data_IF_909113327635
#
_entry.id   IF_909113327635
#
_cell.length_a   1.000
_cell.length_b   1.000
_cell.length_c   1.000
_cell.angle_alpha   90.00
_cell.angle_beta   90.00
_cell.angle_gamma   90.00
#
_symmetry.space_group_name_H-M   'P 1'
#
loop_
_entity.id
_entity.type
_entity.pdbx_description
1 polymer ?
#
# COMPACT_ATOMS: atom_id res chain seq x y z
N UNK A 1 -16.95 -58.34 -12.67
CA UNK A 1 -17.39 -57.43 -11.93
C UNK A 1 -16.31 -56.78 -11.10
N UNK A 2 -15.04 -57.61 -10.60
CA UNK A 2 -14.08 -57.59 -9.77
C UNK A 2 -12.88 -56.36 -10.61
N UNK A 3 -12.74 -56.43 -12.06
CA UNK A 3 -12.15 -55.17 -12.37
C UNK A 3 -12.33 -54.12 -12.87
N UNK A 4 -14.28 -53.85 -12.90
CA UNK A 4 -14.40 -52.40 -13.08
C UNK A 4 -14.44 -51.97 -11.28
N UNK A 5 -14.61 -52.20 -10.62
CA UNK A 5 -14.37 -51.28 -9.57
C UNK A 5 -13.17 -51.11 -9.09
N UNK A 6 -12.55 -51.71 -9.34
CA UNK A 6 -10.82 -50.78 -9.38
C UNK A 6 -10.32 -49.84 -10.16
N UNK A 7 -11.01 -50.02 -11.40
CA UNK A 7 -10.68 -48.56 -12.38
C UNK A 7 -11.32 -47.44 -11.55
N UNK A 8 -12.97 -47.39 -10.96
CA UNK A 8 -13.07 -46.49 -10.66
C UNK A 8 -12.47 -46.17 -9.00
N UNK A 9 -11.98 -46.43 -8.40
CA UNK A 9 -11.28 -46.48 -7.26
C UNK A 9 -10.19 -45.51 -7.87
N UNK A 10 -9.52 -46.21 -8.76
CA UNK A 10 -7.81 -45.39 -8.70
C UNK A 10 -8.70 -43.97 -9.93
N UNK A 11 -9.81 -43.55 -10.03
CA UNK A 11 -10.01 -42.01 -10.81
C UNK A 11 -10.51 -41.33 -9.76
N UNK A 12 -11.20 -42.06 -8.62
CA UNK A 12 -11.61 -41.22 -7.21
C UNK A 12 -10.26 -40.35 -6.72
N UNK A 13 -9.12 -41.40 -7.08
CA UNK A 13 -7.98 -40.60 -5.77
C UNK A 13 -6.83 -39.95 -7.36
N UNK A 14 -7.04 -39.51 -8.15
CA UNK A 14 -6.09 -38.96 -9.05
C UNK A 14 -7.18 -37.75 -9.09
N UNK A 15 -8.69 -37.54 -9.51
CA UNK A 15 -9.96 -36.56 -9.14
C UNK A 15 -9.60 -35.51 -7.63
N UNK A 16 -8.75 -35.91 -6.75
CA UNK A 16 -8.61 -34.88 -5.67
C UNK A 16 -7.97 -33.83 -6.36
N UNK A 17 -8.42 -32.73 -6.73
CA UNK A 17 -8.00 -31.67 -6.92
C UNK A 17 -7.28 -30.83 -5.57
N UNK A 18 -6.51 -31.53 -5.40
CA UNK A 18 -5.57 -30.65 -4.49
C UNK A 18 -6.05 -29.28 -4.55
N UNK A 19 -7.16 -28.00 -3.45
CA UNK A 19 -6.64 -26.96 -3.53
C UNK A 19 -5.60 -26.01 -3.03
N UNK A 20 -4.52 -25.98 -4.14
CA UNK A 20 -2.96 -25.32 -4.51
C UNK A 20 -3.55 -24.07 -3.33
N UNK A 21 -3.98 -24.28 -1.66
CA UNK A 21 -3.51 -23.26 -1.02
C UNK A 21 -2.16 -22.66 -1.31
N UNK A 22 -2.32 -21.61 -2.29
CA UNK A 22 -0.60 -21.20 -2.60
C UNK A 22 -0.37 -20.54 -1.16
N UNK A 23 0.25 -21.77 -0.48
CA UNK A 23 1.04 -21.44 0.51
C UNK A 23 2.20 -20.37 -0.32
N UNK A 24 1.89 -18.83 0.17
CA UNK A 24 2.55 -17.62 0.16
C UNK A 24 4.13 -17.95 1.11
N UNK A 25 5.21 -18.75 -0.08
CA UNK A 25 6.03 -18.99 0.67
C UNK A 25 6.67 -18.07 1.25
N UNK A 26 6.91 -18.25 2.74
CA UNK A 26 7.58 -17.15 3.56
C UNK A 26 8.12 -16.54 3.91
N UNK A 27 8.42 -15.50 2.68
CA UNK A 27 8.44 -13.94 2.58
C UNK A 27 7.52 -13.35 3.33
N UNK A 28 7.84 -13.03 4.21
CA UNK A 28 7.35 -11.79 5.13
C UNK A 28 8.09 -10.23 5.14
N UNK A 29 6.31 -9.78 4.22
CA UNK A 29 6.08 -8.84 3.63
C UNK A 29 6.54 -7.39 4.51
N UNK A 30 7.43 -6.64 4.11
CA UNK A 30 7.62 -5.49 4.71
C UNK A 30 7.89 -4.00 4.00
N UNK A 31 6.78 -3.25 4.78
CA UNK A 31 6.37 -2.22 4.39
C UNK A 31 6.81 -0.77 5.18
N UNK A 32 7.28 -0.30 4.06
CA UNK A 32 7.94 1.24 5.29
C UNK A 32 6.59 2.04 5.27
N UNK A 33 6.13 2.86 6.49
CA UNK A 33 5.34 3.78 7.04
C UNK A 33 6.06 4.97 7.25
N UNK A 34 5.37 5.82 5.93
CA UNK A 34 5.96 7.72 6.34
C UNK A 34 4.99 8.21 6.30
N UNK A 35 5.29 9.27 7.44
CA UNK A 35 4.16 10.05 7.68
C UNK A 35 4.61 11.40 8.50
N UNK A 36 4.28 12.46 7.84
CA UNK A 36 4.57 13.84 8.13
C UNK A 36 4.70 14.03 10.04
N UNK A 37 3.28 13.37 10.23
CA UNK A 37 2.43 13.68 11.66
C UNK A 37 3.44 13.16 12.83
N UNK A 38 2.95 13.09 14.03
CA UNK A 38 3.18 12.33 15.02
C UNK A 38 2.69 10.90 15.16
N UNK A 39 3.16 10.14 15.98
CA UNK A 39 2.39 8.34 16.09
C UNK A 39 1.22 8.71 16.59
N UNK A 40 0.96 9.24 17.54
CA UNK A 40 -0.29 9.68 18.11
C UNK A 40 -1.09 10.18 17.03
N UNK A 41 -0.61 11.15 16.09
CA UNK A 41 -1.30 11.49 15.49
C UNK A 41 -2.20 10.83 14.03
N UNK A 42 -1.30 9.95 13.97
CA UNK A 42 -1.63 9.08 12.95
C UNK A 42 -2.66 7.54 13.18
N UNK A 43 -2.55 7.57 14.81
CA UNK A 43 -2.86 6.61 15.21
C UNK A 43 -4.17 5.89 15.16
N UNK A 44 -5.08 6.54 14.31
CA UNK A 44 -6.29 6.29 14.20
C UNK A 44 -6.25 5.46 12.56
N UNK A 45 -5.76 6.69 11.90
CA UNK A 45 -5.62 6.19 10.30
C UNK A 45 -4.42 4.77 10.37
N UNK A 46 -3.43 4.66 10.96
CA UNK A 46 -2.83 3.31 11.11
C UNK A 46 -3.57 2.19 11.42
N UNK A 47 -4.36 2.60 12.70
CA UNK A 47 -5.68 1.61 12.91
C UNK A 47 -6.12 0.87 12.13
N UNK A 48 -7.11 1.84 11.68
CA UNK A 48 -7.49 1.16 10.05
C UNK A 48 -7.23 0.70 8.88
N UNK A 49 -6.05 1.05 8.47
CA UNK A 49 -5.12 0.67 7.68
C UNK A 49 -4.52 -0.93 8.09
N UNK A 50 -4.43 -1.35 9.55
CA UNK A 50 -3.84 -2.40 10.19
C UNK A 50 -5.11 -3.20 9.74
N UNK A 51 -6.48 -2.88 10.40
CA UNK A 51 -7.98 -3.51 10.29
C UNK A 51 -8.12 -4.11 8.64
N UNK A 52 -7.95 -2.96 7.86
CA UNK A 52 -7.89 -3.74 6.41
C UNK A 52 -6.92 -4.47 5.87
N UNK A 53 -5.53 -4.02 6.26
CA UNK A 53 -4.27 -5.33 5.91
C UNK A 53 -4.98 -7.09 6.33
N UNK A 54 -5.61 -6.93 7.67
CA UNK A 54 -5.80 -8.29 8.26
C UNK A 54 -6.73 -8.78 7.74
N UNK A 55 -7.79 -8.12 7.28
CA UNK A 55 -9.11 -8.48 6.73
C UNK A 55 -8.59 -8.85 5.08
N UNK A 56 -7.24 -8.82 4.87
CA UNK A 56 -6.75 -9.38 3.24
C UNK A 56 -5.69 -10.71 3.82
N UNK A 57 -5.73 -10.82 5.09
CA UNK A 57 -5.00 -11.93 5.68
C UNK A 57 -3.39 -11.54 5.95
N UNK A 58 -2.99 -10.14 5.71
CA UNK A 58 -1.48 -9.55 6.12
C UNK A 58 -1.62 -9.50 7.53
N UNK A 59 -1.06 -9.84 8.31
CA UNK A 59 -1.50 -9.49 10.14
C UNK A 59 0.30 -9.50 10.29
N UNK A 60 0.55 -7.99 10.90
CA UNK A 60 1.77 -7.51 11.46
C UNK A 60 2.13 -8.55 12.33
N UNK A 61 3.48 -8.89 12.59
CA UNK A 61 4.37 -9.42 13.71
C UNK A 61 3.82 -11.29 13.33
N UNK A 62 3.35 -11.52 11.99
CA UNK A 62 3.19 -13.00 11.24
C UNK A 62 3.53 -12.72 9.80
N UNK A 63 3.36 -12.88 9.35
CA UNK A 63 3.60 -12.26 7.82
C UNK A 63 3.59 -10.68 6.92
N UNK A 64 3.58 -9.81 7.75
CA UNK A 64 3.94 -8.44 7.72
C UNK A 64 4.68 -7.63 8.80
N UNK A 65 5.95 -7.11 8.28
CA UNK A 65 6.58 -6.33 9.51
C UNK A 65 5.71 -4.79 8.81
N UNK A 66 5.74 -3.82 9.75
CA UNK A 66 5.92 -2.37 9.20
C UNK A 66 6.97 -1.09 9.90
N UNK A 67 7.86 -0.76 9.28
CA UNK A 67 8.57 0.43 9.34
C UNK A 67 8.40 1.77 9.66
N UNK A 68 7.77 1.53 10.62
CA UNK A 68 7.11 3.47 10.78
C UNK A 68 8.21 4.25 10.85
N UNK A 69 8.09 5.45 10.20
CA UNK A 69 8.82 7.05 10.36
C UNK A 69 7.99 7.72 10.36
N UNK A 70 7.85 8.40 11.52
CA UNK A 70 6.99 9.60 11.71
C UNK A 70 8.03 10.82 11.95
N UNK A 71 7.94 11.77 11.39
CA UNK A 71 8.58 13.10 11.07
C UNK A 71 8.18 13.58 12.25
N UNK A 72 7.38 13.70 13.22
CA UNK A 72 7.00 14.66 14.50
C UNK A 72 6.23 15.94 13.98
N UNK A 73 6.07 16.25 12.39
CA UNK A 73 5.72 17.50 12.61
C UNK A 73 6.73 18.18 11.75
N UNK A 74 7.85 17.91 11.53
CA UNK A 74 8.95 18.56 11.22
C UNK A 74 9.53 17.72 9.72
N UNK A 75 8.80 18.99 8.50
CA UNK A 75 8.95 17.82 7.46
C UNK A 75 10.26 18.02 6.70
N UNK A 76 11.08 18.87 7.02
CA UNK A 76 12.43 19.00 6.65
C UNK A 76 13.27 17.69 7.03
N UNK A 77 12.69 16.53 8.28
CA UNK A 77 13.23 15.21 8.44
C UNK A 77 12.40 14.09 7.10
N UNK A 78 11.79 14.48 6.17
CA UNK A 78 10.92 13.47 5.78
C UNK A 78 12.26 12.92 4.56
N UNK A 79 13.36 13.71 4.31
CA UNK A 79 14.39 13.00 2.98
C UNK A 79 14.86 12.28 3.77
N UNK A 80 15.48 12.06 5.06
CA UNK A 80 16.55 11.34 5.96
C UNK A 80 15.52 10.33 6.27
N UNK A 81 14.03 10.23 6.56
CA UNK A 81 13.10 8.92 6.84
C UNK A 81 13.05 8.51 5.94
N UNK A 82 12.67 9.14 4.66
CA UNK A 82 12.95 7.66 3.39
C UNK A 82 13.67 7.27 2.77
N UNK A 83 15.33 7.95 2.86
CA UNK A 83 16.16 7.40 2.97
C UNK A 83 16.41 6.00 3.67
N UNK A 84 16.15 5.99 4.92
CA UNK A 84 15.89 5.24 5.96
C UNK A 84 15.52 3.89 5.85
N UNK A 85 13.94 4.02 4.81
CA UNK A 85 13.47 2.74 4.39
C UNK A 85 13.94 2.56 3.04
N UNK A 86 14.79 2.92 2.47
CA UNK A 86 15.44 2.71 1.40
C UNK A 86 16.20 1.59 1.79
N UNK A 87 17.46 1.88 2.62
CA UNK A 87 18.27 1.31 3.38
C UNK A 87 17.42 0.06 3.88
N UNK A 88 16.73 0.12 4.64
CA UNK A 88 16.07 -1.46 5.27
C UNK A 88 15.38 -2.24 3.91
N UNK A 89 15.84 -1.58 2.78
CA UNK A 89 15.22 -2.22 1.71
C UNK A 89 14.05 -3.06 1.46
N UNK A 90 13.02 -1.48 2.38
CA UNK A 90 11.29 -2.38 2.25
C UNK A 90 10.43 -2.97 0.84
N UNK A 91 10.03 -3.32 0.94
CA UNK A 91 9.42 -3.99 -0.35
C UNK A 91 8.19 -3.01 -1.28
N UNK A 92 7.69 -2.11 -0.17
CA UNK A 92 6.61 -0.85 -0.69
C UNK A 92 6.80 -0.05 0.41
N UNK A 93 6.73 1.48 -0.09
CA UNK A 93 6.64 2.40 1.56
C UNK A 93 4.89 3.29 0.86
N UNK A 94 4.15 2.91 2.14
CA UNK A 94 3.54 3.78 2.17
C UNK A 94 3.12 5.19 2.69
N UNK A 95 2.65 6.36 1.94
CA UNK A 95 2.87 7.71 2.63
C UNK A 95 1.39 8.25 2.72
N UNK A 96 1.08 8.83 3.65
CA UNK A 96 -0.08 9.62 4.30
C UNK A 96 -0.53 10.67 3.65
N UNK A 97 0.38 11.17 2.88
CA UNK A 97 0.38 12.70 2.42
C UNK A 97 1.36 13.35 0.71
N UNK A 98 1.12 14.33 0.49
CA UNK A 98 2.11 14.48 -0.52
C UNK A 98 3.21 15.02 0.16
N UNK A 99 3.54 15.93 0.91
CA UNK A 99 5.10 15.94 1.61
C UNK A 99 5.67 14.56 1.34
N UNK A 100 5.36 13.81 2.30
CA UNK A 100 5.99 12.47 2.68
C UNK A 100 5.76 11.38 1.10
N UNK A 101 5.10 11.66 0.10
CA UNK A 101 5.07 11.10 -0.70
C UNK A 101 6.30 11.61 -1.95
N UNK A 102 6.45 13.21 -2.01
CA UNK A 102 7.58 13.82 -2.71
C UNK A 102 9.05 13.08 -1.39
N UNK A 103 9.05 13.29 -0.56
CA UNK A 103 10.36 12.67 -0.27
C UNK A 103 10.58 11.36 -0.23
N UNK A 104 9.61 10.18 -0.22
CA UNK A 104 9.74 8.63 -0.86
C UNK A 104 10.28 8.65 -2.04
N UNK A 105 9.54 9.46 -2.78
CA UNK A 105 9.88 9.89 -4.63
C UNK A 105 11.24 10.15 -5.05
N UNK A 106 11.72 10.94 -4.26
CA UNK A 106 12.81 11.34 -4.15
C UNK A 106 13.89 10.42 -3.71
N UNK A 107 13.75 9.81 -2.44
CA UNK A 107 14.75 8.87 -1.92
C UNK A 107 14.80 7.44 -3.10
N UNK A 108 13.79 6.92 -4.02
CA UNK A 108 13.98 6.09 -4.54
C UNK A 108 12.78 5.72 -5.82
N UNK A 109 13.81 5.21 -6.75
CA UNK A 109 12.72 4.98 -8.11
C UNK A 109 12.28 3.67 -8.37
N UNK A 110 12.72 2.75 -7.73
CA UNK A 110 12.09 1.59 -7.72
C UNK A 110 11.45 0.75 -6.57
N UNK A 111 11.80 0.74 -5.52
CA UNK A 111 10.49 0.27 -4.17
C UNK A 111 9.52 1.54 -4.73
N UNK A 112 8.19 0.39 -4.72
CA UNK A 112 7.09 1.20 -5.15
C UNK A 112 6.08 2.20 -4.07
N UNK A 113 5.39 2.97 -3.92
CA UNK A 113 5.16 4.20 -3.09
C UNK A 113 3.46 4.10 -3.22
N UNK A 114 2.97 4.17 -2.44
CA UNK A 114 1.02 3.93 -2.51
C UNK A 114 1.16 5.46 -1.25
N UNK A 115 0.50 6.11 -2.38
CA UNK A 115 0.00 7.26 -1.61
C UNK A 115 -1.43 7.09 -0.96
N UNK A 116 -2.03 7.06 0.05
CA UNK A 116 -3.10 7.20 0.97
C UNK A 116 -3.95 8.16 0.65
N UNK A 117 -3.51 9.06 0.13
CA UNK A 117 -4.38 10.80 0.23
C UNK A 117 -3.05 11.44 -0.51
N UNK A 118 -3.53 12.36 -1.27
CA UNK A 118 -2.86 13.25 -2.04
C UNK A 118 -3.65 14.13 -2.60
N UNK A 119 -3.51 15.58 -2.44
CA UNK A 119 -4.95 16.91 -3.39
C UNK A 119 -4.60 16.52 -4.53
N UNK A 120 -3.42 16.61 -5.16
CA UNK A 120 -2.93 17.56 -6.53
C UNK A 120 -1.67 16.49 -6.62
N UNK A 121 -1.86 15.70 -7.08
CA UNK A 121 -0.49 14.24 -7.44
C UNK A 121 -0.21 14.71 -8.59
N UNK A 122 -0.51 15.00 -9.55
CA UNK A 122 -0.04 15.96 -10.97
C UNK A 122 0.66 17.57 -10.56
N UNK A 123 -0.15 18.21 -10.24
CA UNK A 123 0.62 19.83 -10.02
C UNK A 123 1.57 19.39 -8.91
N UNK A 124 1.74 18.55 -7.51
CA UNK A 124 2.96 18.38 -7.41
C UNK A 124 3.91 17.42 -8.02
N UNK A 125 4.10 17.22 -9.05
CA UNK A 125 4.89 16.38 -9.51
C UNK A 125 5.06 14.63 -9.91
N UNK A 126 4.21 14.20 -8.62
CA UNK A 126 3.89 12.95 -7.77
C UNK A 126 3.61 12.29 -9.51
N UNK A 127 3.86 12.55 -9.92
CA UNK A 127 2.19 11.43 -10.96
C UNK A 127 2.42 12.26 -12.47
N UNK A 128 2.41 11.39 -13.62
CA UNK A 128 2.82 12.06 -14.91
C UNK A 128 0.98 12.36 -14.81
N UNK A 129 0.21 11.97 -14.37
CA UNK A 129 -1.23 11.61 -14.94
C UNK A 129 -2.18 10.82 -14.20
N UNK A 130 -2.97 11.00 -13.90
CA UNK A 130 -4.00 9.83 -13.04
C UNK A 130 -4.24 8.66 -13.81
N UNK A 131 -4.67 9.03 -14.98
CA UNK A 131 -4.27 7.35 -15.51
C UNK A 131 -3.66 6.83 -16.57
N UNK A 132 -2.32 7.53 -16.40
CA UNK A 132 -0.70 6.52 -16.40
C UNK A 132 0.29 7.17 -15.52
N UNK A 133 0.68 7.34 -14.45
CA UNK A 133 1.49 7.83 -13.80
C UNK A 133 2.41 7.82 -13.69
N UNK A 134 2.99 6.98 -14.28
CA UNK A 134 4.30 6.46 -14.86
C UNK A 134 5.72 6.64 -14.09
N UNK A 135 5.97 5.37 -13.82
CA UNK A 135 7.27 5.35 -12.52
C UNK A 135 7.04 4.53 -11.56
N UNK A 136 7.38 4.78 -10.35
CA UNK A 136 6.51 3.80 -8.90
C UNK A 136 6.04 4.00 -8.19
N UNK A 137 5.53 5.25 -8.34
CA UNK A 137 4.09 6.05 -7.50
C UNK A 137 2.71 5.67 -7.95
N UNK A 138 2.06 5.28 -6.97
CA UNK A 138 0.31 4.60 -7.07
C UNK A 138 -0.71 5.59 -6.03
N UNK A 139 -1.74 5.63 -6.12
CA UNK A 139 -2.72 5.34 -4.83
C UNK A 139 -3.66 6.78 -5.00
N UNK A 140 -4.22 7.17 -3.84
CA UNK A 140 -5.34 7.64 -3.81
C UNK A 140 -5.06 9.47 -3.91
N UNK A 141 -6.14 10.19 -4.80
CA UNK A 141 -6.01 11.37 -4.46
C UNK A 141 -7.75 11.52 -4.03
N UNK A 142 -7.72 12.81 -3.46
CA UNK A 142 -9.03 13.29 -3.10
C UNK A 142 -9.17 14.73 -3.66
N UNK A 143 -9.76 14.46 -4.78
CA UNK A 143 -10.64 15.30 -5.98
C UNK A 143 -10.90 16.76 -5.60
N UNK A 144 -10.70 17.18 -4.13
CA UNK A 144 -10.92 18.45 -3.75
C UNK A 144 -10.40 19.73 -4.57
N UNK A 145 -9.92 19.79 -5.34
CA UNK A 145 -10.07 21.28 -5.76
C UNK A 145 -10.97 21.41 -6.93
N UNK A 146 -11.20 20.01 -7.51
CA UNK A 146 -12.44 20.11 -8.53
C UNK A 146 -13.68 20.13 -7.85
N UNK A 147 -13.88 19.26 -7.18
CA UNK A 147 -15.43 19.09 -6.41
C UNK A 147 -15.74 20.29 -5.40
N UNK A 148 -14.52 21.15 -4.87
CA UNK A 148 -14.80 22.62 -4.03
C UNK A 148 -15.35 23.55 -4.74
N UNK A 149 -14.81 23.49 -6.42
CA UNK A 149 -15.11 24.18 -7.17
C UNK A 149 -16.36 24.62 -7.77
N UNK A 150 -16.95 23.06 -8.46
CA UNK A 150 -18.42 22.42 -8.78
C UNK A 150 -19.60 23.04 -7.68
N UNK A 151 -19.04 22.38 -5.96
CA UNK A 151 -19.82 22.66 -4.79
C UNK A 151 -19.85 23.95 -4.39
N UNK A 152 -19.07 25.31 -5.48
CA UNK A 152 -19.56 26.62 -4.52
C UNK A 152 -20.39 26.84 -6.03
N UNK A 153 -20.21 26.42 -7.19
CA UNK A 153 -20.92 26.63 -8.41
C UNK A 153 -22.28 26.45 -8.17
N UNK A 154 -22.91 25.19 -7.03
CA UNK A 154 -24.41 25.03 -6.84
C UNK A 154 -24.69 25.71 -5.89
N UNK A 155 -23.55 26.15 -4.81
CA UNK A 155 -24.62 26.76 -3.74
C UNK A 155 -24.61 28.54 -4.04
N UNK A 156 -24.13 28.51 -5.57
CA UNK A 156 -24.30 30.33 -5.87
C UNK A 156 -26.10 30.48 -6.68
N UNK A 157 -26.42 29.87 -6.96
CA UNK A 157 -28.35 29.51 -7.31
C UNK A 157 -29.08 29.18 -6.21
#
# INVERSE_FOLDING_TARGET
MKKIFSLIVIIVILGGGTIADAQQTGKVLRIGYLDASTASGSAVLVKAFLQELSKLGWIEGKNLTIEYRFAEQKTERLPELAADLVRLKVDLIVVSATPSALAAKSATTTIPIVIASASDPVGAGLVASLARPGGNVTGFTGLASEVNTKRLEILKD
#
